data_IF_843660049356
#
_entry.id   IF_843660049356
#
_cell.length_a   1.000
_cell.length_b   1.000
_cell.length_c   1.000
_cell.angle_alpha   90.00
_cell.angle_beta   90.00
_cell.angle_gamma   90.00
#
_symmetry.space_group_name_H-M   'P 1'
#
loop_
_entity.id
_entity.type
_entity.pdbx_description
1 polymer ?
#
# COMPACT_ATOMS: atom_id res chain seq x y z
N UNK A 1 10.32 15.68 -6.73
CA UNK A 1 9.21 16.41 -6.86
C UNK A 1 8.40 16.90 -7.91
N UNK A 2 9.23 17.56 -9.27
CA UNK A 2 8.26 17.62 -10.39
C UNK A 2 8.24 16.10 -10.61
N UNK A 3 8.73 15.05 -10.41
CA UNK A 3 8.36 13.80 -10.94
C UNK A 3 7.41 12.63 -10.10
N UNK A 4 6.94 13.26 -8.95
CA UNK A 4 6.05 12.89 -8.10
C UNK A 4 4.61 13.87 -9.10
N UNK A 5 4.70 14.95 -9.00
CA UNK A 5 3.75 15.27 -9.27
C UNK A 5 3.36 15.52 -11.06
N UNK A 6 4.16 14.97 -11.63
CA UNK A 6 3.79 14.17 -12.83
C UNK A 6 2.82 12.90 -13.03
N UNK A 7 3.77 11.86 -12.15
CA UNK A 7 3.16 10.89 -12.01
C UNK A 7 1.88 10.86 -11.34
N UNK A 8 1.44 11.60 -10.35
CA UNK A 8 0.19 12.02 -10.04
C UNK A 8 -0.81 12.35 -10.96
N UNK A 9 -0.07 13.15 -11.75
CA UNK A 9 -1.09 14.20 -13.07
C UNK A 9 -1.51 12.77 -13.71
N UNK A 10 -0.45 11.92 -13.97
CA UNK A 10 -0.18 10.52 -15.00
C UNK A 10 -1.48 9.95 -14.24
N UNK A 11 -1.42 9.58 -13.32
CA UNK A 11 -2.51 8.30 -12.53
C UNK A 11 -3.61 9.40 -12.73
N UNK A 12 -3.77 10.87 -11.80
CA UNK A 12 -5.39 11.42 -12.42
C UNK A 12 -6.20 12.06 -13.40
N UNK A 13 -4.42 11.73 -14.57
CA UNK A 13 -5.27 11.74 -16.16
C UNK A 13 -5.96 10.59 -16.47
N UNK A 14 -5.70 9.04 -16.01
CA UNK A 14 -6.32 8.16 -16.44
C UNK A 14 -7.59 7.78 -15.64
N UNK A 15 -7.66 8.63 -14.24
CA UNK A 15 -8.28 8.58 -13.23
C UNK A 15 -9.63 9.82 -13.56
N UNK A 16 -9.01 10.89 -14.20
CA UNK A 16 -10.12 11.72 -14.50
C UNK A 16 -11.67 12.07 -15.16
N UNK A 17 -11.40 10.81 -16.32
CA UNK A 17 -13.01 10.65 -16.35
C UNK A 17 -13.91 9.86 -15.22
N UNK A 18 -12.91 9.45 -14.57
CA UNK A 18 -13.78 8.76 -13.02
C UNK A 18 -14.01 9.98 -12.36
N UNK A 19 -15.16 10.62 -11.84
CA UNK A 19 -15.55 11.71 -11.38
C UNK A 19 -14.92 12.59 -10.41
N UNK A 20 -13.75 13.44 -10.33
CA UNK A 20 -12.71 13.56 -9.46
C UNK A 20 -13.20 13.88 -8.09
N UNK A 21 -14.43 14.29 -7.99
CA UNK A 21 -15.26 14.31 -6.61
C UNK A 21 -14.98 12.55 -6.00
N UNK A 22 -15.26 11.43 -6.45
CA UNK A 22 -15.23 10.26 -6.21
C UNK A 22 -13.93 10.11 -5.95
N UNK A 23 -12.99 10.03 -5.94
CA UNK A 23 -11.73 9.66 -6.08
C UNK A 23 -11.02 10.51 -4.88
N UNK A 24 -11.24 11.54 -5.14
CA UNK A 24 -11.05 12.50 -3.49
C UNK A 24 -11.79 12.03 -2.21
N UNK A 25 -13.22 11.40 -2.10
CA UNK A 25 -14.21 11.11 -1.52
C UNK A 25 -13.08 9.77 -1.08
N UNK A 26 -12.88 8.55 -2.22
CA UNK A 26 -12.02 7.29 -1.79
C UNK A 26 -10.60 7.97 -1.11
N UNK A 27 -10.34 8.55 -1.59
CA UNK A 27 -8.80 8.85 -0.29
C UNK A 27 -9.05 9.37 0.95
N UNK A 28 -9.89 10.09 1.46
CA UNK A 28 -10.33 10.78 2.17
C UNK A 28 -10.92 9.54 3.19
N UNK A 29 -11.72 8.63 2.58
CA UNK A 29 -12.17 7.66 3.53
C UNK A 29 -10.98 6.46 3.66
N UNK A 30 -9.51 6.28 2.70
CA UNK A 30 -8.54 5.27 3.47
C UNK A 30 -7.90 6.32 4.05
N UNK A 31 -7.71 7.64 3.87
CA UNK A 31 -7.07 7.83 5.20
C UNK A 31 -7.82 7.99 6.39
N UNK A 32 -8.79 7.59 6.53
CA UNK A 32 -9.90 7.39 8.02
C UNK A 32 -9.48 6.16 8.41
N UNK A 33 -9.38 5.13 7.24
CA UNK A 33 -9.09 4.02 7.76
C UNK A 33 -7.92 3.73 8.61
N UNK A 34 -6.85 4.33 7.56
CA UNK A 34 -5.48 3.85 8.39
C UNK A 34 -5.22 4.85 9.62
N UNK A 35 -6.15 5.82 10.22
CA UNK A 35 -6.13 6.51 10.77
C UNK A 35 -7.28 5.78 12.40
N UNK A 36 -7.88 4.86 12.07
CA UNK A 36 -8.59 4.55 12.96
C UNK A 36 -8.11 3.22 12.89
N UNK A 37 -7.20 2.82 12.43
CA UNK A 37 -6.50 1.18 12.77
C UNK A 37 -7.34 -0.18 12.22
N UNK A 38 -8.14 0.37 10.76
CA UNK A 38 -8.71 -0.19 9.79
C UNK A 38 -8.14 -0.71 8.40
N UNK A 39 -7.08 -1.85 8.90
CA UNK A 39 -6.32 -2.12 7.54
C UNK A 39 -7.58 -2.93 6.59
N UNK A 40 -7.90 -3.88 6.89
CA UNK A 40 -8.80 -4.63 5.94
C UNK A 40 -9.56 -3.22 5.31
N UNK A 41 -10.26 -2.35 5.36
CA UNK A 41 -11.49 -1.45 4.76
C UNK A 41 -10.29 -1.02 3.99
N UNK A 42 -9.51 -0.54 4.53
CA UNK A 42 -7.72 -0.04 3.70
C UNK A 42 -7.69 -0.92 2.09
N UNK A 43 -7.52 -2.31 2.62
CA UNK A 43 -7.28 -3.36 1.36
C UNK A 43 -8.50 -3.08 0.54
N UNK A 44 -9.45 -3.75 1.04
CA UNK A 44 -10.96 -3.35 0.42
C UNK A 44 -10.76 -2.15 -0.88
N UNK A 45 -10.76 -0.84 -0.33
CA UNK A 45 -10.57 0.06 -0.72
C UNK A 45 -9.67 0.04 -2.24
N UNK A 46 -8.68 0.10 -1.60
CA UNK A 46 -7.03 0.06 -2.55
C UNK A 46 -7.55 -1.24 -3.84
N UNK A 47 -8.14 -2.47 -3.27
CA UNK A 47 -8.52 -3.50 -4.16
C UNK A 47 -9.15 -2.75 -4.99
N UNK A 48 -10.82 -2.26 -4.73
CA UNK A 48 -11.79 -1.84 -5.63
C UNK A 48 -11.14 -0.48 -6.57
N UNK A 49 -10.70 0.16 -6.17
CA UNK A 49 -9.58 1.28 -7.03
C UNK A 49 -8.48 0.58 -8.14
N UNK A 50 -8.13 -0.30 -7.79
CA UNK A 50 -7.05 -1.09 -8.63
C UNK A 50 -8.12 -1.59 -9.73
N UNK A 51 -9.26 -2.14 -9.11
CA UNK A 51 -10.30 -2.65 -9.72
C UNK A 51 -10.96 -1.95 -11.24
N UNK A 52 -11.04 -0.79 -10.58
CA UNK A 52 -11.68 0.37 -11.77
C UNK A 52 -10.61 0.70 -12.52
N UNK A 53 -9.27 0.66 -12.59
CA UNK A 53 -8.71 1.38 -13.52
C UNK A 53 -7.99 0.18 -14.64
N UNK A 54 -8.51 0.47 -15.71
CA UNK A 54 -8.15 -0.38 -17.12
C UNK A 54 -6.24 -0.09 -17.15
N UNK A 55 -5.45 -0.41 -16.00
CA UNK A 55 -4.01 -0.84 -15.94
C UNK A 55 -3.14 -1.15 -17.46
N UNK A 56 -3.30 -0.68 -18.44
CA UNK A 56 -2.46 -1.19 -19.57
C UNK A 56 -0.76 -0.25 -19.03
N UNK A 57 -0.52 -0.84 -18.01
CA UNK A 57 1.10 -0.90 -17.49
C UNK A 57 1.94 -1.85 -18.69
N UNK A 58 2.70 -0.94 -19.57
CA UNK A 58 3.64 -1.51 -20.30
C UNK A 58 4.48 -1.49 -19.14
N UNK A 59 5.42 -2.65 -18.43
CA UNK A 59 6.56 -2.56 -18.07
C UNK A 59 6.99 -3.76 -17.20
N UNK A 60 7.53 -3.41 -16.37
CA UNK A 60 7.51 -4.10 -14.46
C UNK A 60 6.29 -3.29 -13.77
N UNK A 61 5.72 -4.82 -14.10
CA UNK A 61 4.67 -4.47 -13.25
C UNK A 61 4.62 -4.77 -11.80
N UNK A 62 5.48 -5.31 -11.20
CA UNK A 62 6.00 -5.13 -9.81
C UNK A 62 5.77 -3.83 -9.35
N UNK A 63 7.04 -3.08 -10.14
CA UNK A 63 7.44 -1.66 -9.68
C UNK A 63 6.35 -0.96 -9.98
N UNK A 64 5.78 -1.06 -11.00
CA UNK A 64 4.66 -0.07 -11.23
C UNK A 64 3.25 0.07 -10.06
N UNK A 65 3.27 -1.31 -9.78
CA UNK A 65 1.98 -1.20 -8.61
C UNK A 65 2.71 -0.73 -7.00
N UNK A 66 3.92 -1.05 -7.15
CA UNK A 66 4.51 -0.54 -6.00
C UNK A 66 4.19 1.09 -5.68
N UNK A 67 4.38 1.70 -7.08
CA UNK A 67 4.62 2.94 -7.18
C UNK A 67 3.62 3.29 -6.94
N UNK A 68 2.46 2.60 -7.62
CA UNK A 68 0.89 3.18 -7.63
C UNK A 68 0.53 3.29 -6.08
N UNK A 69 1.17 2.06 -5.06
CA UNK A 69 0.25 1.77 -4.02
C UNK A 69 1.13 3.26 -2.96
N UNK A 70 2.37 3.28 -3.15
CA UNK A 70 3.05 4.32 -2.65
C UNK A 70 2.16 5.83 -2.77
N UNK A 71 2.05 5.68 -4.05
CA UNK A 71 1.39 7.50 -4.56
C UNK A 71 0.12 7.99 -3.80
N UNK A 72 -0.74 6.75 -3.81
CA UNK A 72 -2.36 6.76 -3.40
C UNK A 72 -1.69 6.81 -1.35
N UNK A 73 -1.49 5.72 -1.15
CA UNK A 73 -1.01 6.60 0.21
C UNK A 73 -0.48 7.46 0.82
N UNK A 74 0.57 8.35 0.12
CA UNK A 74 1.25 9.66 0.27
C UNK A 74 -0.38 10.31 0.04
N UNK A 75 -0.73 10.39 -0.86
CA UNK A 75 -2.04 11.08 -0.91
C UNK A 75 -2.99 11.42 0.21
N UNK A 76 -2.98 10.21 0.59
CA UNK A 76 -3.99 10.22 2.21
C UNK A 76 -2.89 11.06 3.27
N UNK A 77 -1.98 11.94 3.23
CA UNK A 77 -1.36 12.58 4.30
C UNK A 77 -1.08 11.72 5.30
N UNK A 78 -0.74 10.67 4.70
CA UNK A 78 0.10 10.16 6.17
C UNK A 78 1.69 9.71 6.18
N UNK A 79 2.52 9.87 7.05
CA UNK A 79 3.70 9.31 7.31
C UNK A 79 3.94 7.68 6.36
N UNK A 80 4.70 7.94 5.40
CA UNK A 80 4.90 6.89 4.41
C UNK A 80 6.25 6.90 4.51
N UNK A 81 6.83 5.59 4.59
CA UNK A 81 8.54 4.95 3.63
C UNK A 81 8.29 4.11 2.61
N UNK A 82 8.82 4.26 1.89
CA UNK A 82 9.08 3.21 0.95
C UNK A 82 10.73 2.61 1.05
N UNK A 83 10.55 1.43 0.56
CA UNK A 83 12.02 0.84 1.01
C UNK A 83 12.68 0.83 2.12
N UNK A 84 12.16 0.79 3.16
CA UNK A 84 12.64 1.35 4.48
C UNK A 84 13.96 -0.09 4.83
N UNK A 85 15.14 0.44 4.84
CA UNK A 85 16.05 0.28 5.41
C UNK A 85 16.20 -0.58 6.34
N UNK A 86 16.31 -1.83 7.08
CA UNK A 86 16.61 -2.60 8.35
C UNK A 86 17.92 -2.83 7.94
N UNK A 87 17.90 -3.19 9.28
CA UNK A 87 19.41 -4.73 9.71
C UNK A 87 19.49 -6.00 8.80
N UNK A 88 17.99 -6.21 9.26
CA UNK A 88 17.82 -7.59 8.18
C UNK A 88 17.04 -7.68 6.72
N UNK A 89 17.02 -6.08 5.74
CA UNK A 89 16.29 -6.22 4.48
C UNK A 89 15.41 -5.13 4.54
N UNK A 90 14.83 -4.88 3.89
CA UNK A 90 13.79 -3.61 3.39
C UNK A 90 12.61 -3.75 3.24
N UNK A 91 11.72 -2.71 4.28
CA UNK A 91 10.36 -2.94 4.01
C UNK A 91 9.78 -2.27 2.87
N UNK A 92 8.76 -2.79 2.42
CA UNK A 92 7.98 -2.27 0.92
C UNK A 92 7.31 -1.28 1.01
N UNK A 93 6.45 -1.41 2.32
CA UNK A 93 5.85 0.46 2.63
C UNK A 93 5.81 0.02 3.90
N UNK A 94 5.50 1.27 4.95
CA UNK A 94 5.67 1.59 6.47
C UNK A 94 4.89 2.74 6.71
N UNK A 95 3.82 2.90 6.99
CA UNK A 95 2.70 3.44 7.69
C UNK A 95 2.58 3.67 9.20
N UNK A 96 3.08 5.20 9.23
CA UNK A 96 3.10 5.11 11.06
C UNK A 96 2.03 6.72 11.35
N UNK A 97 0.93 6.30 11.54
CA UNK A 97 -0.31 7.34 12.52
C UNK A 97 0.48 7.26 13.68
N UNK A 98 -0.49 7.83 14.49
CA UNK A 98 -0.41 8.64 16.08
C UNK A 98 -0.53 7.30 16.77
N UNK A 99 -1.60 6.29 16.25
CA UNK A 99 -1.95 5.31 17.19
C UNK A 99 -1.63 3.86 16.59
N UNK A 100 -1.07 3.96 15.22
CA UNK A 100 -0.63 2.36 14.69
C UNK A 100 0.17 2.62 13.76
N UNK A 101 0.53 1.65 13.38
CA UNK A 101 1.91 1.28 12.48
C UNK A 101 1.25 0.31 11.62
N UNK A 102 1.94 0.47 10.21
CA UNK A 102 1.28 -0.62 9.61
C UNK A 102 2.46 -0.88 8.65
N UNK A 103 2.76 -2.17 8.42
CA UNK A 103 4.13 -2.90 8.12
C UNK A 103 3.17 -3.63 6.82
N UNK A 104 3.75 -3.27 5.36
CA UNK A 104 2.94 -3.83 4.22
C UNK A 104 4.61 -4.51 3.67
N UNK A 105 3.94 -5.84 3.34
CA UNK A 105 4.86 -6.68 2.33
C UNK A 105 4.58 -6.96 1.18
N UNK A 106 4.49 -6.52 -0.15
CA UNK A 106 4.00 -6.96 -1.51
C UNK A 106 5.10 -8.22 -2.03
N UNK A 107 4.19 -9.33 -2.15
CA UNK A 107 4.62 -10.47 -3.58
C UNK A 107 3.60 -10.02 -4.41
N UNK A 108 4.55 -10.65 -5.57
CA UNK A 108 3.95 -10.99 -7.15
C UNK A 108 4.15 -12.17 -7.19
N UNK A 109 2.99 -12.65 -7.46
CA UNK A 109 2.67 -13.89 -8.09
C UNK A 109 3.03 -15.00 -7.52
N UNK A 110 2.38 -14.68 -6.03
CA UNK A 110 3.06 -15.23 -4.95
C UNK A 110 1.90 -15.89 -4.16
N UNK A 111 1.76 -15.40 -2.40
CA UNK A 111 0.99 -15.62 -1.24
C UNK A 111 1.12 -14.90 -0.28
N UNK A 112 -0.43 -14.21 0.11
CA UNK A 112 -0.19 -12.96 1.31
C UNK A 112 0.58 -13.66 2.89
N UNK A 113 0.67 -15.24 2.62
CA UNK A 113 1.68 -15.98 3.74
C UNK A 113 2.71 -15.97 3.60
N UNK A 114 3.20 -16.02 2.38
CA UNK A 114 4.65 -15.85 1.97
C UNK A 114 5.01 -14.52 2.53
N UNK A 115 4.37 -13.50 2.53
CA UNK A 115 4.47 -11.73 2.18
C UNK A 115 4.65 -11.58 3.98
N UNK A 116 3.58 -12.38 4.94
CA UNK A 116 3.89 -12.04 6.07
C UNK A 116 4.96 -13.10 6.69
N UNK A 117 5.14 -14.34 6.20
CA UNK A 117 6.27 -15.12 6.85
C UNK A 117 7.71 -14.10 6.88
N UNK A 118 7.49 -13.05 5.56
CA UNK A 118 9.11 -12.66 5.09
C UNK A 118 9.05 -11.50 6.14
N UNK A 119 7.94 -10.76 6.93
CA UNK A 119 8.11 -9.85 7.66
C UNK A 119 8.74 -10.31 8.97
N UNK A 120 8.20 -11.19 9.46
CA UNK A 120 8.47 -12.19 10.58
C UNK A 120 9.67 -12.71 10.57
N UNK A 121 10.49 -13.55 9.46
CA UNK A 121 11.91 -13.68 9.41
C UNK A 121 12.85 -12.83 9.31
N UNK A 122 12.49 -11.67 8.88
CA UNK A 122 13.10 -10.36 8.85
C UNK A 122 13.23 -9.66 9.88
N UNK A 123 12.44 -9.99 10.83
CA UNK A 123 12.03 -9.08 12.23
C UNK A 123 12.20 -8.32 11.80
N UNK A 124 10.99 -7.36 10.96
CA UNK A 124 10.54 -6.25 10.26
C UNK A 124 9.75 -5.20 11.80
N UNK A 125 9.34 -5.69 12.31
CA UNK A 125 8.63 -5.77 13.79
C UNK A 125 9.36 -5.12 14.88
N UNK A 126 10.66 -5.57 14.79
CA UNK A 126 11.32 -5.34 15.86
C UNK A 126 11.93 -4.05 16.01
N UNK A 127 12.38 -3.45 15.17
CA UNK A 127 12.35 -1.93 15.87
C UNK A 127 10.91 -0.99 16.04
N UNK A 128 9.59 -1.65 15.98
CA UNK A 128 8.65 -1.04 16.91
C UNK A 128 7.92 -2.13 18.59
N UNK A 129 8.98 -2.86 18.74
CA UNK A 129 8.84 -3.22 20.16
C UNK A 129 8.17 -2.76 21.35
N UNK A 130 9.38 -1.79 21.59
CA UNK A 130 8.65 -0.86 22.60
C UNK A 130 7.78 0.46 22.19
N UNK A 131 7.72 0.32 20.93
CA UNK A 131 6.29 1.00 20.62
C UNK A 131 4.93 1.06 20.86
N UNK A 132 4.41 2.09 21.44
CA UNK A 132 2.94 2.08 21.96
C UNK A 132 1.69 1.94 21.72
N UNK A 133 2.18 2.11 20.31
CA UNK A 133 1.23 1.87 18.94
C UNK A 133 0.90 0.41 18.52
N UNK A 134 -0.35 0.07 17.69
CA UNK A 134 -0.92 -1.00 17.72
C UNK A 134 0.31 -0.84 16.37
N UNK A 135 0.47 -2.48 15.97
CA UNK A 135 1.44 -2.82 14.61
C UNK A 135 0.80 -3.78 13.82
N UNK A 136 0.09 -3.43 13.18
CA UNK A 136 0.03 -4.52 11.82
C UNK A 136 0.66 -4.61 10.89
N UNK A 137 0.56 -6.00 10.41
CA UNK A 137 1.25 -6.94 9.56
C UNK A 137 0.55 -7.05 8.36
N UNK A 138 0.90 -6.54 7.21
CA UNK A 138 -0.25 -6.72 6.14
C UNK A 138 0.75 -7.41 4.65
N UNK A 139 0.19 -8.75 4.56
CA UNK A 139 0.65 -8.97 3.46
C UNK A 139 -0.01 -9.38 2.41
N UNK A 140 0.53 -8.70 1.12
CA UNK A 140 -0.49 -8.83 -0.05
C UNK A 140 0.25 -9.17 -1.27
N UNK A 141 -0.74 -10.07 -1.92
CA UNK A 141 -0.33 -10.18 -3.24
C UNK A 141 -0.91 -10.16 -4.29
N UNK A 142 -0.14 -9.59 -5.40
CA UNK A 142 -0.10 -9.02 -6.39
C UNK A 142 -0.08 -10.13 -7.98
N UNK A 143 -1.22 -10.18 -8.82
CA UNK A 143 -1.18 -10.72 -9.89
C UNK A 143 -1.03 -9.91 -11.00
N UNK A 144 0.27 -10.53 -11.69
CA UNK A 144 0.77 -9.85 -13.40
C UNK A 144 0.01 -10.45 -14.47
N UNK A 145 -0.57 -11.60 -14.34
CA UNK A 145 -1.61 -11.72 -15.19
C UNK A 145 -2.86 -11.31 -15.54
N UNK A 146 -3.05 -10.79 -14.10
CA UNK A 146 -4.96 -10.51 -13.99
C UNK A 146 -4.37 -8.59 -13.38
N UNK A 147 -3.22 -7.83 -13.41
CA UNK A 147 -2.74 -6.95 -12.95
C UNK A 147 -3.95 -6.20 -11.70
N UNK A 148 -3.85 -6.93 -10.53
CA UNK A 148 -4.96 -6.90 -9.91
C UNK A 148 -4.12 -7.72 -8.31
N UNK A 149 -4.67 -6.46 -7.00
CA UNK A 149 -4.34 -7.26 -6.15
C UNK A 149 -5.18 -8.51 -5.60
N UNK A 150 -4.42 -9.66 -5.17
CA UNK A 150 -4.81 -11.29 -5.92
C UNK A 150 -5.18 -11.35 -4.04
N UNK A 151 -5.69 -10.62 -3.54
CA UNK A 151 -5.43 -11.39 -1.85
C UNK A 151 -4.38 -10.61 -1.15
N UNK A 152 -4.95 -10.57 0.26
CA UNK A 152 -4.37 -9.75 1.46
C UNK A 152 -4.36 -10.74 2.78
N UNK A 153 -3.74 -10.54 3.45
CA UNK A 153 -3.71 -10.79 5.17
C UNK A 153 -3.14 -10.01 5.95
N UNK A 154 -3.97 -9.65 7.34
CA UNK A 154 -3.36 -8.81 8.36
C UNK A 154 -3.49 -9.64 9.66
N UNK A 155 -2.37 -9.52 10.06
CA UNK A 155 -1.87 -9.94 11.59
C UNK A 155 -1.79 -8.56 12.32
N UNK A 156 -2.11 -8.66 13.29
CA UNK A 156 -2.09 -7.53 14.43
C UNK A 156 -3.09 -7.20 15.57
#
# INVERSE_FOLDING_TARGET
MEVKDGFLNFLLGYYAPIQSDSTNTLISLMSMDVESGNPESLMTRLDALFARTNYQIQGDCEKDFQYAMYIIIELMGEYVETERTTSNGRIDILIKTKDYVYIIEIKTDSTPDEALAQIEEKGYARPFADDRRRIFRVGVNFSTANRRIDGWKVIG
#
